data_IF_138391651799
#
_entry.id   IF_138391651799
#
_cell.length_a   1.000
_cell.length_b   1.000
_cell.length_c   1.000
_cell.angle_alpha   90.00
_cell.angle_beta   90.00
_cell.angle_gamma   90.00
#
_symmetry.space_group_name_H-M   'P 1'
#
loop_
_entity.id
_entity.type
_entity.pdbx_description
1 polymer ?
#
# COMPACT_ATOMS: atom_id res chain seq x y z
N UNK A 1 -37.54 0.15 67.60
CA UNK A 1 -39.09 0.05 67.90
C UNK A 1 -39.18 1.11 67.31
N UNK A 2 -40.10 0.69 65.97
CA UNK A 2 -40.62 1.85 65.39
C UNK A 2 -40.50 2.31 63.98
N UNK A 3 -41.04 1.82 62.78
CA UNK A 3 -41.10 2.01 61.48
C UNK A 3 -42.28 2.81 61.34
N UNK A 4 -42.36 4.29 60.06
CA UNK A 4 -42.74 4.90 59.37
C UNK A 4 -42.50 6.26 58.99
N UNK A 5 -42.01 5.96 57.54
CA UNK A 5 -42.37 5.69 56.75
C UNK A 5 -43.27 7.34 55.53
N UNK A 6 -42.77 7.46 54.47
CA UNK A 6 -43.70 8.31 53.60
C UNK A 6 -43.43 10.25 53.56
N UNK A 7 -43.21 10.51 52.50
CA UNK A 7 -42.78 10.50 50.76
C UNK A 7 -42.32 11.82 50.82
N UNK A 8 -41.66 11.04 49.20
CA UNK A 8 -41.31 12.30 48.35
C UNK A 8 -40.52 13.24 47.89
N UNK A 9 -39.34 12.95 47.33
CA UNK A 9 -39.43 13.91 46.00
C UNK A 9 -37.90 12.89 45.23
N UNK A 10 -38.82 12.57 44.02
CA UNK A 10 -37.82 11.53 43.01
C UNK A 10 -37.30 12.50 42.18
N UNK A 11 -35.17 12.21 42.27
CA UNK A 11 -34.19 12.54 42.44
C UNK A 11 -33.57 11.42 41.01
N UNK A 12 -33.64 11.86 39.58
CA UNK A 12 -33.25 10.99 38.58
C UNK A 12 -31.83 11.15 38.59
N UNK A 13 -31.26 10.25 38.01
CA UNK A 13 -29.76 10.55 37.77
C UNK A 13 -29.56 10.39 36.40
N UNK A 14 -29.39 11.53 35.66
CA UNK A 14 -29.01 11.83 34.47
C UNK A 14 -27.72 10.51 34.02
N UNK A 15 -27.97 9.97 32.91
CA UNK A 15 -27.57 9.23 32.17
C UNK A 15 -26.04 9.30 32.13
N UNK A 16 -25.23 8.07 32.68
CA UNK A 16 -23.73 8.21 31.97
C UNK A 16 -23.69 8.36 29.91
N UNK A 17 -22.80 9.66 30.24
CA UNK A 17 -21.95 9.29 28.54
C UNK A 17 -21.25 8.39 28.69
N UNK A 18 -21.31 7.35 28.42
CA UNK A 18 -19.96 6.42 27.80
C UNK A 18 -19.35 7.01 26.87
N UNK A 19 -18.01 7.55 27.66
CA UNK A 19 -17.25 7.69 26.03
C UNK A 19 -16.04 6.39 25.48
N UNK A 20 -17.05 5.80 24.99
CA UNK A 20 -16.83 5.28 23.72
C UNK A 20 -15.88 6.02 22.98
N UNK A 21 -14.17 5.58 23.13
CA UNK A 21 -13.00 6.15 22.67
C UNK A 21 -13.37 5.70 21.01
N UNK A 22 -13.83 6.14 19.95
CA UNK A 22 -14.03 6.30 19.24
C UNK A 22 -12.58 6.83 18.34
N UNK A 23 -11.83 5.29 17.99
CA UNK A 23 -11.10 4.65 17.03
C UNK A 23 -11.37 5.18 15.72
N UNK A 24 -10.94 6.05 14.86
CA UNK A 24 -11.52 6.65 13.46
C UNK A 24 -10.71 5.73 12.81
N UNK A 25 -11.48 5.31 11.56
CA UNK A 25 -10.37 3.92 10.87
C UNK A 25 -9.42 4.47 10.04
N UNK A 26 -8.73 5.71 10.27
CA UNK A 26 -8.14 5.91 9.60
C UNK A 26 -6.06 5.69 10.10
N UNK A 27 -6.55 5.30 11.28
CA UNK A 27 -5.26 4.89 12.36
C UNK A 27 -4.72 3.36 12.13
N UNK A 28 -5.50 2.18 11.48
CA UNK A 28 -5.10 1.23 11.94
C UNK A 28 -4.23 0.94 10.88
N UNK A 29 -4.26 1.13 9.47
CA UNK A 29 -3.13 1.28 8.20
C UNK A 29 -1.97 1.28 8.26
N UNK A 30 -1.65 2.71 8.70
CA UNK A 30 -0.78 3.49 9.31
C UNK A 30 0.34 2.88 10.64
N UNK A 31 -0.60 2.11 11.07
CA UNK A 31 0.00 1.83 12.54
C UNK A 31 0.55 0.15 12.34
N UNK A 32 -0.25 -0.75 11.21
CA UNK A 32 0.73 -1.98 10.81
C UNK A 32 2.10 -1.43 9.55
N UNK A 33 2.12 -0.09 9.38
CA UNK A 33 2.60 -0.02 8.69
C UNK A 33 4.70 0.23 9.00
N UNK A 34 3.72 1.15 10.44
CA UNK A 34 5.06 1.81 12.08
C UNK A 34 4.83 0.27 12.90
N UNK A 35 4.52 -0.64 12.73
CA UNK A 35 5.04 -1.70 13.47
C UNK A 35 5.75 -2.47 12.75
N UNK A 36 5.53 -2.28 11.23
CA UNK A 36 6.35 -3.13 9.99
C UNK A 36 8.02 -2.42 9.97
N UNK A 37 7.78 -1.45 10.21
CA UNK A 37 8.74 -0.39 10.03
C UNK A 37 9.73 -0.49 11.74
N UNK A 38 9.17 -0.28 12.90
CA UNK A 38 9.30 -0.79 13.77
C UNK A 38 10.50 -2.61 13.78
N UNK A 39 9.82 -3.28 13.08
CA UNK A 39 10.67 -4.45 13.09
C UNK A 39 11.69 -4.28 11.99
N UNK A 40 11.58 -3.80 11.03
CA UNK A 40 13.21 -3.56 10.03
C UNK A 40 14.45 -2.59 11.40
N UNK A 41 13.87 -1.98 11.85
CA UNK A 41 14.82 -1.31 12.61
C UNK A 41 15.16 -1.85 13.86
N UNK A 42 14.48 -3.26 14.70
CA UNK A 42 15.02 -4.23 15.41
C UNK A 42 15.97 -5.50 14.67
N UNK A 43 15.31 -5.83 13.33
CA UNK A 43 16.79 -6.56 12.23
C UNK A 43 17.82 -5.61 12.58
N UNK A 44 17.65 -4.07 12.03
CA UNK A 44 19.30 -3.33 11.88
C UNK A 44 19.66 -3.61 12.88
N UNK A 45 19.00 -3.19 13.76
CA UNK A 45 20.03 -3.36 15.27
C UNK A 45 20.72 -4.75 15.85
N UNK A 46 20.03 -5.71 15.20
CA UNK A 46 20.54 -7.01 15.67
C UNK A 46 21.47 -7.46 14.49
N UNK A 47 21.33 -7.13 12.94
CA UNK A 47 22.48 -6.94 12.57
C UNK A 47 23.42 -6.25 11.88
N UNK A 48 23.14 -5.31 12.96
CA UNK A 48 24.72 -4.75 13.05
C UNK A 48 25.86 -4.99 14.07
N UNK A 49 26.78 -5.20 14.03
CA UNK A 49 28.10 -5.78 15.54
C UNK A 49 28.45 -4.47 16.00
N UNK A 50 29.21 -4.92 17.25
CA UNK A 50 28.77 -3.67 18.18
C UNK A 50 30.48 -2.70 17.32
N UNK A 51 31.59 -2.63 16.12
CA UNK A 51 32.10 -1.66 15.63
C UNK A 51 31.17 -0.57 14.58
N UNK A 52 30.25 -1.45 13.54
CA UNK A 52 29.45 -0.84 12.54
C UNK A 52 28.48 -0.05 13.52
N UNK A 53 28.33 -0.28 14.55
CA UNK A 53 27.31 0.44 15.61
C UNK A 53 28.16 1.85 16.31
N UNK A 54 29.35 1.71 16.18
CA UNK A 54 30.08 2.85 16.94
C UNK A 54 30.47 3.59 15.19
N UNK A 55 30.69 2.76 14.42
CA UNK A 55 30.68 3.78 13.19
C UNK A 55 29.57 4.30 12.51
N UNK A 56 28.38 3.94 13.02
CA UNK A 56 26.82 3.93 12.65
C UNK A 56 26.99 5.56 13.67
N UNK A 57 27.16 5.60 15.15
CA UNK A 57 27.12 6.88 15.78
C UNK A 57 27.99 7.90 15.60
N UNK A 58 29.69 7.21 14.64
CA UNK A 58 30.00 8.39 14.76
C UNK A 58 29.42 9.28 13.34
N UNK A 59 28.87 8.48 12.60
CA UNK A 59 28.21 9.12 11.47
C UNK A 59 27.21 10.49 11.64
N UNK A 60 26.67 9.70 12.90
CA UNK A 60 25.17 10.16 13.59
C UNK A 60 26.12 11.94 14.57
N UNK A 61 27.18 11.99 14.53
CA UNK A 61 27.64 12.71 15.66
C UNK A 61 27.06 14.24 15.39
N UNK A 62 26.87 14.91 16.43
CA UNK A 62 26.14 16.36 16.33
C UNK A 62 24.37 16.19 15.79
N UNK A 63 23.57 15.26 15.62
CA UNK A 63 22.48 15.13 15.09
C UNK A 63 21.32 14.31 16.36
N UNK A 64 22.42 13.86 16.97
CA UNK A 64 21.77 13.01 18.63
C UNK A 64 22.37 13.38 19.92
N UNK A 65 21.92 13.31 20.91
CA UNK A 65 22.52 13.34 22.16
C UNK A 65 23.72 12.29 22.36
N UNK A 66 24.80 12.76 23.15
CA UNK A 66 25.68 11.38 23.10
C UNK A 66 25.42 11.06 24.50
N UNK A 67 24.12 11.10 25.17
CA UNK A 67 24.53 9.79 26.32
C UNK A 67 23.07 8.80 25.92
N UNK A 68 22.70 8.83 24.78
CA UNK A 68 22.38 7.42 24.75
C UNK A 68 23.15 6.15 24.37
N UNK A 69 23.80 5.16 25.32
CA UNK A 69 24.62 3.81 24.83
C UNK A 69 23.64 2.94 24.35
N UNK A 70 22.47 3.14 23.54
CA UNK A 70 22.13 1.44 23.06
C UNK A 70 21.94 1.85 21.60
N UNK A 71 22.23 0.95 20.83
CA UNK A 71 21.92 1.73 19.37
C UNK A 71 20.42 1.67 18.99
N UNK A 72 19.35 0.83 19.66
CA UNK A 72 18.01 1.10 19.45
C UNK A 72 17.75 2.82 20.12
N UNK A 73 18.52 3.11 21.15
CA UNK A 73 18.23 4.33 21.66
C UNK A 73 18.76 5.79 20.19
N UNK A 74 19.65 5.23 19.66
CA UNK A 74 20.26 6.19 18.65
C UNK A 74 18.95 6.61 17.88
N UNK A 75 18.57 4.93 17.23
CA UNK A 75 17.36 5.11 16.23
C UNK A 75 16.39 5.56 16.95
N UNK A 76 15.59 5.42 18.02
CA UNK A 76 15.05 6.44 18.67
C UNK A 76 15.36 7.93 18.46
N UNK A 77 16.42 8.39 19.02
CA UNK A 77 16.71 9.74 18.90
C UNK A 77 16.78 10.53 17.74
N UNK A 78 17.23 9.42 16.40
CA UNK A 78 16.76 9.76 15.18
C UNK A 78 15.57 10.12 14.55
N UNK A 79 14.20 9.03 15.25
CA UNK A 79 13.05 9.31 15.14
C UNK A 79 12.38 10.26 15.61
N UNK A 80 12.81 10.88 16.93
CA UNK A 80 12.29 11.83 17.39
C UNK A 80 12.77 13.47 16.96
N UNK A 81 13.81 13.35 16.02
CA UNK A 81 14.89 14.21 15.54
C UNK A 81 14.18 14.63 14.46
N UNK A 82 13.13 13.63 13.68
CA UNK A 82 12.36 13.97 12.71
C UNK A 82 13.33 13.36 11.42
N UNK A 83 14.38 12.75 11.70
CA UNK A 83 15.20 12.48 10.78
C UNK A 83 15.10 10.80 10.01
N UNK A 84 14.65 10.08 10.68
CA UNK A 84 13.86 8.96 9.75
C UNK A 84 12.52 8.62 10.66
N UNK A 85 11.30 7.76 9.84
CA UNK A 85 10.57 7.69 10.29
C UNK A 85 9.96 6.37 8.97
N UNK A 86 8.82 5.86 9.62
CA UNK A 86 8.10 5.14 8.49
C UNK A 86 7.80 5.36 7.30
N UNK A 87 8.11 7.00 7.26
CA UNK A 87 7.47 7.45 6.06
C UNK A 87 8.76 8.04 4.94
N UNK A 88 9.79 8.09 5.63
CA UNK A 88 11.45 8.59 5.23
C UNK A 88 12.69 7.87 6.19
N UNK A 89 12.53 6.87 4.84
CA UNK A 89 14.26 6.53 5.76
C UNK A 89 15.04 6.41 4.59
N UNK A 90 15.25 7.63 3.86
CA UNK A 90 16.52 8.40 3.09
C UNK A 90 17.57 8.03 3.87
N UNK A 91 17.57 9.03 5.44
CA UNK A 91 19.02 9.46 6.19
C UNK A 91 19.42 8.20 6.58
N UNK A 92 18.57 6.92 7.12
CA UNK A 92 19.03 6.04 7.67
C UNK A 92 19.90 5.03 6.07
N UNK A 93 19.18 4.80 5.64
CA UNK A 93 20.01 4.14 4.34
C UNK A 93 21.26 5.08 3.71
N UNK A 94 21.59 6.46 3.65
CA UNK A 94 22.43 7.51 3.62
C UNK A 94 23.70 6.62 5.02
N UNK A 95 23.63 6.77 5.81
CA UNK A 95 24.22 5.80 6.94
C UNK A 95 24.58 4.71 6.82
N UNK A 96 23.79 4.11 6.40
CA UNK A 96 23.82 2.76 6.57
C UNK A 96 25.20 1.94 5.62
N UNK A 97 24.92 3.18 3.54
CA UNK A 97 25.65 2.96 2.73
C UNK A 97 27.25 3.39 3.20
N UNK A 98 27.01 4.29 4.35
CA UNK A 98 28.91 5.14 5.02
C UNK A 98 29.71 3.90 5.52
N UNK A 99 28.65 3.21 6.26
CA UNK A 99 29.40 2.25 7.30
C UNK A 99 29.39 1.35 6.81
N UNK A 100 29.06 1.19 5.00
CA UNK A 100 29.49 -0.15 4.27
C UNK A 100 28.26 -1.60 4.01
N UNK A 101 27.06 -0.87 5.01
CA UNK A 101 26.02 -2.41 5.13
C UNK A 101 25.25 -1.90 4.34
N UNK A 102 25.32 -2.02 2.78
CA UNK A 102 24.50 -2.38 1.54
C UNK A 102 23.75 -2.96 1.73
N UNK A 103 23.43 -4.23 2.44
CA UNK A 103 22.88 -5.57 2.79
C UNK A 103 21.69 -4.87 3.58
N UNK A 104 21.71 -3.95 4.77
CA UNK A 104 21.06 -3.51 5.49
C UNK A 104 19.70 -2.36 4.63
N UNK A 105 20.79 -1.32 3.70
CA UNK A 105 20.23 -0.61 3.14
C UNK A 105 19.27 -0.54 1.86
N UNK A 106 19.57 -2.42 1.43
CA UNK A 106 18.75 -3.10 0.19
C UNK A 106 17.21 -3.43 1.50
N UNK A 107 17.80 -3.70 2.93
CA UNK A 107 16.22 -4.34 3.58
C UNK A 107 15.61 -2.89 3.28
N UNK A 108 15.68 -1.90 4.18
CA UNK A 108 15.09 -0.49 3.74
C UNK A 108 14.43 -0.18 2.85
N UNK A 109 15.18 -0.35 1.46
CA UNK A 109 14.46 -0.38 0.15
C UNK A 109 13.13 -1.51 -0.45
N UNK A 110 13.56 -2.27 0.41
CA UNK A 110 12.58 -3.43 0.28
C UNK A 110 11.12 -2.93 0.85
N UNK A 111 11.87 -2.25 2.67
CA UNK A 111 10.64 -1.59 3.44
C UNK A 111 10.03 -0.53 2.22
N UNK A 112 10.96 0.44 1.66
CA UNK A 112 10.06 1.44 0.98
C UNK A 112 9.13 0.84 -0.04
N UNK A 113 9.42 0.02 -0.58
CA UNK A 113 9.09 -0.22 -1.89
C UNK A 113 7.32 -1.08 -1.48
N UNK A 114 7.71 -1.64 -0.39
CA UNK A 114 6.52 -2.28 0.01
C UNK A 114 5.82 -1.43 0.82
N UNK A 115 5.85 -0.40 1.71
CA UNK A 115 5.05 0.69 1.77
C UNK A 115 4.35 1.44 0.84
N UNK A 116 5.00 1.74 -0.27
CA UNK A 116 4.62 2.52 -1.52
C UNK A 116 3.29 1.91 -1.73
N UNK A 117 3.60 0.01 -2.68
CA UNK A 117 2.38 -0.65 -3.02
C UNK A 117 1.65 -0.35 -2.11
N UNK A 118 1.46 -0.58 -0.88
CA UNK A 118 0.70 -1.15 0.64
C UNK A 118 -0.28 0.31 0.21
N UNK A 119 0.44 1.21 0.09
CA UNK A 119 -0.43 2.95 0.13
C UNK A 119 -0.70 3.15 -0.89
N UNK A 120 -0.37 2.87 -2.27
CA UNK A 120 -1.30 2.70 -3.68
C UNK A 120 -2.27 1.50 -3.79
N UNK A 121 -2.29 0.68 -3.58
CA UNK A 121 -3.42 -0.62 -3.25
C UNK A 121 -4.66 0.02 -2.23
N UNK A 122 -3.97 0.72 -1.34
CA UNK A 122 -5.24 1.16 -0.31
C UNK A 122 -6.22 2.08 -0.72
N UNK A 123 -4.65 3.26 -1.41
CA UNK A 123 -5.25 4.58 -2.27
C UNK A 123 -6.87 4.08 -3.61
N UNK A 124 -5.62 2.78 -4.49
CA UNK A 124 -6.65 2.14 -5.03
C UNK A 124 -8.31 1.80 -4.78
N UNK A 125 -8.17 0.85 -4.35
CA UNK A 125 -9.33 0.32 -3.73
C UNK A 125 -10.39 1.04 -3.10
N UNK A 126 -9.94 2.00 -2.53
CA UNK A 126 -10.57 3.21 -1.35
C UNK A 126 -11.61 4.35 -2.31
N UNK A 127 -10.17 4.86 -3.80
CA UNK A 127 -11.21 5.29 -5.00
C UNK A 127 -12.02 4.62 -6.10
N UNK A 128 -11.99 3.32 -5.89
CA UNK A 128 -12.54 2.05 -7.11
C UNK A 128 -14.02 2.21 -6.29
N UNK A 129 -13.92 1.94 -5.05
CA UNK A 129 -15.41 2.18 -3.77
C UNK A 129 -15.77 3.75 -3.67
N UNK A 130 -15.60 4.97 -4.17
CA UNK A 130 -16.25 5.77 -3.93
C UNK A 130 -16.15 6.08 -2.43
N UNK A 131 -14.77 5.86 -1.17
CA UNK A 131 -14.42 5.94 -0.60
C UNK A 131 -14.04 6.82 0.16
N UNK A 132 -13.76 7.76 1.29
CA UNK A 132 -12.71 8.81 1.97
C UNK A 132 -10.90 8.28 0.88
N UNK A 133 -10.19 9.27 1.14
CA UNK A 133 -9.37 9.13 0.30
C UNK A 133 -8.54 9.48 1.43
N UNK A 134 -7.27 8.81 1.61
CA UNK A 134 -5.96 9.04 2.51
C UNK A 134 -5.32 9.90 1.72
N UNK A 135 -4.73 10.49 2.11
CA UNK A 135 -3.57 11.83 2.24
C UNK A 135 -2.44 10.94 1.08
N UNK A 136 -1.95 11.04 0.09
CA UNK A 136 -0.98 10.72 -0.53
C UNK A 136 -0.39 11.53 -1.65
N UNK A 137 1.25 10.93 -2.27
CA UNK A 137 2.24 11.81 -2.77
C UNK A 137 1.22 12.42 -4.23
N UNK A 138 1.46 13.47 -5.15
CA UNK A 138 0.87 13.34 -6.26
C UNK A 138 0.87 12.32 -7.43
N UNK A 139 2.36 11.57 -7.36
CA UNK A 139 2.76 10.74 -8.41
C UNK A 139 2.04 9.82 -7.83
N UNK A 140 1.93 9.42 -6.58
CA UNK A 140 1.20 7.58 -6.32
C UNK A 140 -0.70 8.23 -6.69
N UNK A 141 -0.98 9.24 -6.39
CA UNK A 141 -2.60 9.57 -6.89
C UNK A 141 -2.61 9.27 -8.58
N UNK A 142 -1.33 9.88 -9.30
CA UNK A 142 -1.02 9.78 -10.57
C UNK A 142 -1.68 8.49 -10.90
N UNK A 143 -0.33 7.89 -10.50
CA UNK A 143 -0.08 6.16 -10.64
C UNK A 143 -1.49 5.54 -10.50
N UNK A 144 -2.18 5.62 -9.35
CA UNK A 144 -3.50 4.96 -8.85
C UNK A 144 -4.67 5.21 -10.20
N UNK A 145 -4.34 6.79 -10.38
CA UNK A 145 -5.35 7.05 -11.66
C UNK A 145 -5.62 6.59 -12.43
N UNK A 146 -4.35 6.20 -13.17
CA UNK A 146 -3.82 5.53 -14.32
C UNK A 146 -4.25 4.27 -14.27
N UNK A 147 -3.78 3.12 -13.28
CA UNK A 147 -4.40 2.14 -12.47
C UNK A 147 -5.98 1.63 -12.67
N UNK A 148 -6.50 2.65 -12.33
CA UNK A 148 -8.27 2.68 -12.66
C UNK A 148 -8.89 2.86 -13.91
N UNK A 149 -8.47 3.63 -14.82
CA UNK A 149 -8.59 4.22 -15.82
C UNK A 149 -8.36 2.79 -16.50
N UNK A 150 -7.07 2.27 -16.72
CA UNK A 150 -7.18 0.97 -17.14
C UNK A 150 -8.00 -0.13 -17.26
N UNK A 151 -8.80 -0.51 -15.96
CA UNK A 151 -10.13 -1.09 -15.68
C UNK A 151 -11.20 -0.53 -15.90
N UNK A 152 -11.60 0.58 -15.72
CA UNK A 152 -12.86 1.50 -15.67
C UNK A 152 -13.21 1.39 -17.48
N UNK A 153 -12.08 1.53 -18.24
CA UNK A 153 -12.12 2.19 -19.64
C UNK A 153 -12.62 0.97 -20.64
N UNK A 154 -12.59 0.10 -20.02
CA UNK A 154 -11.99 -1.58 -20.42
C UNK A 154 -13.32 -2.80 -20.23
N UNK A 155 -14.38 -1.96 -20.13
CA UNK A 155 -15.70 -2.81 -19.33
C UNK A 155 -16.49 -3.00 -20.62
N UNK A 156 -15.99 -2.93 -22.19
CA UNK A 156 -17.06 -3.43 -22.95
C UNK A 156 -17.00 -4.45 -22.50
N UNK A 157 -17.77 -5.40 -22.22
CA UNK A 157 -18.05 -7.04 -22.13
C UNK A 157 -17.07 -8.06 -22.29
N UNK A 158 -15.66 -8.22 -22.46
CA UNK A 158 -14.94 -9.25 -22.59
C UNK A 158 -13.82 -9.38 -22.13
N UNK A 159 -13.86 -8.14 -21.43
CA UNK A 159 -12.00 -7.92 -20.54
C UNK A 159 -12.75 -7.54 -19.43
N UNK A 160 -14.23 -7.85 -18.60
CA UNK A 160 -14.54 -7.46 -16.82
C UNK A 160 -13.05 -8.40 -16.32
N UNK A 161 -12.66 -7.59 -15.62
CA UNK A 161 -12.02 -7.82 -14.31
C UNK A 161 -13.53 -8.45 -13.61
N UNK A 162 -14.00 -9.15 -13.68
CA UNK A 162 -15.39 -10.09 -12.99
C UNK A 162 -15.34 -9.55 -12.13
N UNK A 163 -15.21 -8.66 -11.54
CA UNK A 163 -15.92 -8.58 -10.05
C UNK A 163 -16.72 -9.72 -9.17
N UNK A 164 -17.54 -10.23 -9.86
CA UNK A 164 -18.24 -11.60 -9.52
C UNK A 164 -17.21 -13.09 -9.68
N UNK A 165 -16.20 -13.07 -10.71
CA UNK A 165 -15.26 -14.12 -10.42
C UNK A 165 -14.26 -13.79 -9.46
N UNK A 166 -13.83 -12.29 -9.17
CA UNK A 166 -13.05 -12.07 -8.09
C UNK A 166 -13.53 -11.94 -6.72
N UNK A 167 -14.41 -11.93 -6.41
CA UNK A 167 -15.19 -12.41 -5.02
C UNK A 167 -15.17 -13.99 -5.01
N UNK A 168 -15.70 -14.38 -6.14
CA UNK A 168 -15.83 -15.95 -5.69
C UNK A 168 -14.26 -16.56 -5.64
N UNK A 169 -13.31 -15.96 -6.25
CA UNK A 169 -11.83 -16.40 -5.43
C UNK A 169 -11.28 -15.71 -3.95
N UNK A 170 -12.05 -14.89 -3.92
CA UNK A 170 -11.64 -14.11 -1.90
C UNK A 170 -12.58 -15.60 -1.55
N UNK A 171 -14.05 -15.66 -1.89
CA UNK A 171 -14.84 -16.62 -1.05
C UNK A 171 -14.23 -18.52 -1.17
N UNK A 172 -13.39 -18.66 -2.16
CA UNK A 172 -13.03 -19.86 -2.40
C UNK A 172 -11.96 -20.44 -1.38
N UNK A 173 -11.61 -19.41 -0.44
CA UNK A 173 -10.32 -20.27 0.04
C UNK A 173 -8.76 -20.64 -0.16
N UNK A 174 -9.13 -20.57 -1.83
CA UNK A 174 -8.20 -20.98 -2.43
C UNK A 174 -6.98 -20.08 -2.14
N UNK A 175 -5.69 -20.46 -2.24
CA UNK A 175 -4.40 -19.71 -2.38
C UNK A 175 -4.89 -19.03 -3.22
N UNK A 176 -4.84 -17.24 -2.93
CA UNK A 176 -4.86 -16.27 -3.80
C UNK A 176 -3.32 -16.21 -4.57
N UNK A 177 -2.40 -16.76 -4.13
CA UNK A 177 -1.28 -16.99 -4.71
C UNK A 177 -1.28 -17.48 -6.26
N UNK A 178 -1.68 -18.86 -5.81
CA UNK A 178 -1.59 -19.53 -7.09
C UNK A 178 -2.55 -18.87 -8.09
N UNK A 179 -3.98 -18.34 -7.81
CA UNK A 179 -4.60 -17.47 -8.55
C UNK A 179 -3.90 -16.31 -9.13
N UNK A 180 -3.12 -15.58 -8.23
CA UNK A 180 -2.51 -14.44 -9.04
C UNK A 180 -1.28 -14.77 -10.28
N UNK A 181 -0.89 -16.32 -10.14
CA UNK A 181 -0.31 -16.84 -10.97
C UNK A 181 -1.17 -16.91 -11.97
N UNK A 182 -1.78 -18.08 -12.34
CA UNK A 182 -2.58 -18.53 -13.07
C UNK A 182 -3.45 -17.09 -14.16
N UNK A 183 -3.49 -16.22 -13.10
CA UNK A 183 -4.14 -15.35 -14.17
C UNK A 183 -3.33 -14.39 -15.11
N UNK A 184 -2.23 -14.08 -14.50
CA UNK A 184 -1.44 -13.62 -15.31
C UNK A 184 -1.14 -14.59 -16.65
N UNK A 185 -0.82 -15.83 -16.05
CA UNK A 185 -0.15 -16.93 -17.16
C UNK A 185 -1.21 -17.02 -17.97
N UNK A 186 -2.34 -16.97 -18.01
CA UNK A 186 -3.59 -17.24 -18.90
C UNK A 186 -4.30 -15.82 -19.45
N UNK A 187 -3.66 -14.61 -19.04
CA UNK A 187 -3.55 -13.51 -19.61
C UNK A 187 -2.57 -12.77 -20.84
N UNK A 188 -1.29 -13.30 -20.33
CA UNK A 188 0.00 -12.93 -20.34
C UNK A 188 0.38 -13.28 -22.10
N UNK A 189 -0.32 -12.92 -23.10
CA UNK A 189 0.30 -12.36 -24.23
C UNK A 189 1.36 -11.33 -24.33
N UNK A 190 1.27 -10.44 -23.45
CA UNK A 190 2.19 -9.58 -22.48
C UNK A 190 3.69 -10.13 -22.78
N UNK A 191 4.37 -9.13 -23.49
CA UNK A 191 6.20 -9.69 -23.83
C UNK A 191 6.52 -8.55 -22.72
N UNK A 192 5.78 -7.82 -21.97
CA UNK A 192 7.13 -6.67 -21.11
C UNK A 192 6.76 -7.29 -19.88
N UNK A 193 7.65 -7.66 -18.98
CA UNK A 193 7.69 -7.81 -17.56
C UNK A 193 7.26 -6.79 -16.66
N UNK A 194 6.87 -5.36 -17.10
CA UNK A 194 6.41 -4.39 -16.38
C UNK A 194 4.68 -4.50 -16.81
N UNK A 195 4.61 -4.70 -17.66
CA UNK A 195 3.35 -4.89 -17.97
C UNK A 195 2.62 -5.85 -17.58
N UNK A 196 3.02 -6.77 -17.26
CA UNK A 196 2.96 -8.02 -16.18
C UNK A 196 2.74 -7.99 -14.61
N UNK A 197 4.01 -7.24 -14.23
CA UNK A 197 3.39 -6.54 -13.15
C UNK A 197 2.61 -5.83 -12.62
N UNK A 198 2.64 -4.55 -13.50
CA UNK A 198 1.14 -3.84 -13.52
C UNK A 198 -0.30 -4.75 -13.17
N UNK A 199 -0.06 -5.48 -14.45
CA UNK A 199 -1.28 -6.50 -14.28
C UNK A 199 -1.49 -6.67 -13.08
N UNK A 200 -0.73 -7.49 -12.27
CA UNK A 200 -0.32 -7.96 -11.11
C UNK A 200 -0.75 -6.76 -9.80
N UNK A 201 -0.40 -6.19 -10.22
CA UNK A 201 -1.18 -4.69 -9.59
C UNK A 201 -2.50 -4.30 -9.44
N UNK A 202 -2.96 -4.31 -10.43
CA UNK A 202 -4.38 -3.96 -10.75
C UNK A 202 -5.23 -5.47 -10.23
N UNK A 203 -4.98 -7.05 -10.61
CA UNK A 203 -5.69 -8.02 -9.96
C UNK A 203 -5.70 -8.15 -8.26
N UNK A 204 -4.39 -7.73 -7.66
CA UNK A 204 -4.08 -7.29 -6.06
C UNK A 204 -5.35 -5.78 -5.97
N UNK A 205 -5.17 -4.90 -6.31
CA UNK A 205 -6.75 -4.22 -6.68
C UNK A 205 -8.06 -4.17 -6.39
N UNK A 206 -8.23 -5.29 -7.47
CA UNK A 206 -9.54 -5.68 -7.82
C UNK A 206 -10.16 -6.75 -6.63
N UNK A 207 -9.28 -7.64 -6.47
CA UNK A 207 -9.31 -8.11 -4.91
C UNK A 207 -9.81 -7.55 -3.78
N UNK A 208 -8.79 -6.97 -3.89
CA UNK A 208 -8.97 -5.78 -2.63
C UNK A 208 -10.42 -5.22 -2.23
N UNK A 209 -10.63 -4.63 -3.66
CA UNK A 209 -12.50 -4.11 -3.55
C UNK A 209 -13.11 -5.16 -3.75
N UNK A 210 -13.15 -6.05 -4.57
CA UNK A 210 -13.82 -7.12 -4.11
C UNK A 210 -14.53 -7.72 -3.13
N UNK A 211 -13.29 -7.95 -2.15
CA UNK A 211 -13.37 -8.15 -0.96
C UNK A 211 -14.01 -7.26 0.09
N UNK A 212 -13.56 -6.08 0.02
CA UNK A 212 -13.99 -4.73 0.86
C UNK A 212 -15.41 -4.64 0.52
N UNK A 213 -16.19 -4.97 -0.69
CA UNK A 213 -17.56 -4.64 -0.89
C UNK A 213 -18.47 -6.30 -0.67
N UNK A 214 -17.31 -7.25 0.09
CA UNK A 214 -18.25 -8.63 0.81
C UNK A 214 -18.69 -8.09 2.07
N UNK A 215 -19.77 -7.62 2.73
CA UNK A 215 -20.17 -7.53 3.38
C UNK A 215 -20.06 -8.31 4.39
N UNK A 216 -19.02 -8.71 4.99
CA UNK A 216 -19.17 -9.54 6.15
C UNK A 216 -17.92 -8.52 7.46
N UNK A 217 -18.50 -9.51 8.73
CA UNK A 217 -17.52 -9.08 9.82
C UNK A 217 -15.93 -8.35 9.70
N UNK A 218 -15.62 -7.15 11.08
CA UNK A 218 -14.65 -6.95 11.36
C UNK A 218 -13.42 -7.67 11.24
N UNK A 219 -13.61 -8.95 11.49
CA UNK A 219 -12.89 -10.13 11.34
C UNK A 219 -12.24 -10.27 10.09
N UNK A 220 -13.12 -10.37 8.79
CA UNK A 220 -12.48 -10.51 7.63
C UNK A 220 -11.69 -9.53 7.18
N UNK A 221 -12.46 -8.34 7.54
CA UNK A 221 -11.77 -7.26 6.94
C UNK A 221 -10.25 -7.03 7.51
N UNK A 222 -9.92 -7.48 8.69
CA UNK A 222 -8.41 -7.67 9.25
C UNK A 222 -7.94 -9.06 8.73
N UNK A 223 -8.30 -10.01 8.51
CA UNK A 223 -7.31 -10.84 7.49
C UNK A 223 -7.39 -10.56 6.32
N UNK A 224 -8.57 -9.36 5.28
CA UNK A 224 -8.41 -8.81 4.25
C UNK A 224 -6.75 -7.49 4.09
N UNK A 225 -6.49 -7.04 4.88
CA UNK A 225 -5.40 -6.14 5.33
C UNK A 225 -4.06 -6.97 5.20
N UNK A 226 -4.34 -8.53 6.11
CA UNK A 226 -3.28 -9.20 6.10
C UNK A 226 -3.04 -9.54 4.63
N UNK A 227 -3.96 -10.07 3.50
CA UNK A 227 -3.51 -10.12 2.26
C UNK A 227 -3.26 -9.24 1.46
N UNK A 228 -3.85 -7.70 1.70
CA UNK A 228 -2.72 -7.07 1.05
C UNK A 228 -1.52 -7.06 1.07
N UNK A 229 -1.25 -6.63 2.78
CA UNK A 229 0.44 -6.63 3.36
C UNK A 229 1.32 -8.24 2.44
N UNK A 230 0.52 -9.28 2.19
CA UNK A 230 0.95 -10.45 1.79
C UNK A 230 1.35 -10.12 0.33
N UNK A 231 0.17 -9.53 -0.35
CA UNK A 231 0.49 -9.07 -1.61
C UNK A 231 1.66 -7.87 -2.35
N UNK A 232 1.57 -7.35 -1.36
CA UNK A 232 2.31 -6.16 -1.58
C UNK A 232 3.99 -6.55 -1.62
N UNK A 233 3.99 -7.82 -0.68
CA UNK A 233 5.41 -8.01 -0.40
C UNK A 233 5.79 -9.33 -1.43
N UNK A 234 4.95 -9.65 -1.70
CA UNK A 234 5.20 -10.03 -3.55
C UNK A 234 5.57 -9.53 -4.48
N UNK A 235 4.82 -8.47 -4.80
CA UNK A 235 4.80 -7.59 -5.59
C UNK A 235 6.18 -6.20 -5.21
N UNK A 236 6.64 -6.61 -4.29
CA UNK A 236 7.62 -5.41 -4.22
C UNK A 236 9.18 -5.96 -4.33
N UNK A 237 9.27 -7.87 -4.22
CA UNK A 237 10.28 -8.40 -4.74
C UNK A 237 10.14 -8.73 -6.49
N UNK A 238 9.48 -8.49 -7.06
CA UNK A 238 9.26 -8.46 -8.47
C UNK A 238 9.67 -6.93 -9.10
N UNK A 239 8.94 -6.08 -8.02
CA UNK A 239 9.55 -4.94 -8.66
C UNK A 239 10.54 -4.41 -8.21
N UNK A 240 11.37 -4.84 -7.23
CA UNK A 240 12.78 -4.81 -6.83
C UNK A 240 13.99 -5.60 -8.29
N UNK A 241 13.31 -6.51 -8.52
CA UNK A 241 14.35 -7.43 -9.71
C UNK A 241 13.94 -6.61 -11.27
N UNK A 242 13.32 -5.84 -11.35
CA UNK A 242 12.69 -4.89 -12.80
C UNK A 242 13.33 -3.53 -12.64
N UNK A 243 13.68 -2.81 -11.64
CA UNK A 243 13.84 -1.52 -11.41
C UNK A 243 13.41 -1.17 -9.97
N UNK A 244 12.95 0.30 -10.23
CA UNK A 244 12.53 1.17 -8.63
C UNK A 244 10.93 1.35 -8.82
N UNK A 245 10.93 1.82 -7.39
CA UNK A 245 9.36 2.69 -7.57
C UNK A 245 9.11 3.46 -8.80
N UNK A 246 10.00 4.30 -8.57
CA UNK A 246 9.91 5.43 -9.71
C UNK A 246 9.83 4.78 -11.36
N UNK A 247 10.57 3.85 -11.69
CA UNK A 247 10.68 3.12 -12.69
C UNK A 247 9.11 2.45 -12.93
N UNK A 248 8.52 2.41 -12.21
CA UNK A 248 6.96 1.42 -12.14
C UNK A 248 6.25 2.82 -12.28
N UNK A 249 6.35 3.71 -11.54
CA UNK A 249 5.53 5.03 -11.54
C UNK A 249 5.44 5.47 -13.07
N UNK A 250 6.57 5.80 -13.71
CA UNK A 250 7.31 5.93 -15.14
C UNK A 250 6.61 4.66 -16.08
N UNK A 251 6.72 3.87 -16.27
CA UNK A 251 5.72 2.83 -16.92
C UNK A 251 4.31 2.84 -16.69
N UNK A 252 3.58 3.05 -15.88
CA UNK A 252 2.37 2.97 -15.74
C UNK A 252 1.85 4.95 -16.81
N UNK A 253 2.48 5.64 -16.20
CA UNK A 253 2.11 6.88 -16.90
C UNK A 253 2.51 6.54 -18.16
N UNK A 254 3.90 6.59 -18.76
CA UNK A 254 3.93 6.42 -20.01
C UNK A 254 2.62 5.29 -21.04
N UNK A 255 2.73 4.64 -20.11
CA UNK A 255 1.36 3.68 -21.19
C UNK A 255 0.09 4.36 -21.01
N UNK A 256 -0.37 4.73 -20.01
CA UNK A 256 -1.40 5.51 -19.86
C UNK A 256 -1.73 6.76 -20.80
N UNK A 257 -0.18 7.12 -21.04
CA UNK A 257 -0.06 8.29 -21.83
C UNK A 257 0.15 8.17 -23.41
N UNK A 258 0.38 6.97 -24.01
CA UNK A 258 0.90 6.46 -24.91
C UNK A 258 -0.65 5.97 -25.70
N UNK A 259 -1.82 5.97 -24.98
CA UNK A 259 -2.63 5.12 -24.82
C UNK A 259 -4.16 6.36 -25.02
N UNK A 260 -3.94 7.32 -24.12
CA UNK A 260 -5.31 8.58 -23.90
C UNK A 260 -4.25 9.51 -24.06
N UNK A 261 -3.36 10.20 -24.12
CA UNK A 261 -2.39 11.22 -24.39
C UNK A 261 -2.47 12.07 -25.85
N UNK A 262 -3.28 11.14 -26.87
CA UNK A 262 -3.56 11.39 -28.26
C UNK A 262 -5.15 12.17 -27.78
N UNK A 263 -5.73 11.76 -26.87
CA UNK A 263 -7.03 12.42 -27.14
C UNK A 263 -7.29 13.78 -26.26
N UNK A 264 -6.28 14.73 -26.63
CA UNK A 264 -6.05 16.18 -26.29
C UNK A 264 -6.40 17.29 -27.48
N UNK A 265 -5.68 16.24 -28.65
CA UNK A 265 -5.17 17.24 -29.99
C UNK A 265 -6.38 16.62 -30.71
N UNK A 266 -7.36 16.06 -30.41
CA UNK A 266 -8.44 15.74 -31.91
C UNK A 266 -9.53 15.87 -31.37
N UNK A 267 -9.92 17.23 -31.55
CA UNK A 267 -11.87 17.57 -31.21
C UNK A 267 -12.27 16.41 -32.68
N UNK A 268 -12.89 15.40 -32.23
CA UNK A 268 -13.97 15.01 -33.09
C UNK A 268 -14.29 12.85 -32.74
N UNK A 269 -15.68 12.89 -32.46
CA UNK A 269 -16.07 11.87 -33.08
C UNK A 269 -15.93 10.28 -32.49
N UNK A 270 -16.88 9.85 -31.70
CA UNK A 270 -17.13 7.85 -31.04
C UNK A 270 -15.93 7.28 -32.12
N UNK A 271 -15.60 7.74 -33.77
CA UNK A 271 -14.88 6.47 -33.97
C UNK A 271 -13.16 6.86 -33.39
N UNK A 272 -12.65 7.84 -33.01
CA UNK A 272 -11.47 8.12 -32.93
C UNK A 272 -11.36 7.38 -31.53
N UNK A 273 -11.95 7.14 -30.36
CA UNK A 273 -12.17 6.43 -29.49
C UNK A 273 -12.13 5.08 -29.69
N UNK A 274 -12.92 4.81 -30.44
CA UNK A 274 -12.98 2.81 -31.19
C UNK A 274 -12.10 2.41 -31.45
N UNK A 275 -11.14 3.30 -32.01
CA UNK A 275 -9.77 3.12 -33.16
C UNK A 275 -8.98 3.40 -32.42
N UNK A 276 -8.55 3.67 -30.83
CA UNK A 276 -7.55 3.91 -29.62
C UNK A 276 -8.35 2.79 -29.03
N UNK A 277 -9.40 2.42 -28.89
CA UNK A 277 -9.72 1.03 -28.12
C UNK A 277 -9.57 -0.23 -29.05
N UNK A 278 -9.58 -0.12 -30.54
CA UNK A 278 -9.37 -1.02 -31.23
C UNK A 278 -7.51 -1.15 -30.97
N UNK A 279 -6.71 -0.34 -31.35
CA UNK A 279 -5.09 -0.30 -31.50
C UNK A 279 -5.32 -0.80 -29.70
N UNK A 280 -6.16 -0.38 -28.98
CA UNK A 280 -5.82 -1.26 -27.56
C UNK A 280 -5.78 -2.69 -26.93
N UNK A 281 -6.74 -3.31 -28.02
CA UNK A 281 -6.62 -4.64 -28.53
C UNK A 281 -5.76 -5.17 -28.98
N UNK A 282 -5.02 -4.66 -29.84
CA UNK A 282 -3.86 -4.57 -30.64
C UNK A 282 -2.29 -4.71 -29.46
N UNK A 283 -2.40 -4.16 -28.52
CA UNK A 283 -1.24 -3.52 -27.58
C UNK A 283 -0.89 -4.51 -27.26
N UNK A 284 -0.13 -5.07 -27.08
CA UNK A 284 0.44 -6.08 -26.10
C UNK A 284 0.79 -6.01 -24.98
N UNK A 285 0.18 -5.16 -24.35
CA UNK A 285 -0.64 -4.75 -22.95
C UNK A 285 -2.19 -4.99 -21.90
N UNK A 286 -2.91 -5.71 -23.46
CA UNK A 286 -4.32 -6.87 -23.62
C UNK A 286 -4.13 -7.64 -24.09
N UNK A 287 -2.91 -8.35 -25.01
CA UNK A 287 -2.91 -9.66 -25.32
C UNK A 287 -2.48 -11.09 -24.42
#
# INVERSE_FOLDING_TARGET
MGIKDLANNVFVPSTATDDVAMSSPTNEGSDKLRRAFSAVLLQISRDLDKDEQKEFRFYCDGLIPREDKGFLKILRSLEHADLISWADVKFLKEALRAIKRLDLAKLLTTFEVRRDLTILLDFYSRKRLELDLPYVSPSMKTTARHLLTVVTENESERCRFDIARMRTLVESKRNIQEIFEEEVDVRSGLKSSWSKLTMLVIIAGEIIVAAQASRSDEIRRNEMLEQCFSLADKLSSRMLDLGSWDDFCEHVEERCSEVWGQQEECNSSNSVVADVVRQLRESPFFL
#
